data_IF_543311659510
#
_entry.id   IF_543311659510
#
_cell.length_a   1.000
_cell.length_b   1.000
_cell.length_c   1.000
_cell.angle_alpha   90.00
_cell.angle_beta   90.00
_cell.angle_gamma   90.00
#
_symmetry.space_group_name_H-M   'P 1'
#
loop_
_entity.id
_entity.type
_entity.pdbx_description
1 polymer ?
#
# COMPACT_ATOMS: atom_id res chain seq x y z
N UNK A 1 -15.97 -13.86 -2.51
CA UNK A 1 -16.97 -14.22 -1.86
C UNK A 1 -17.35 -15.37 -2.12
N UNK A 2 -18.36 -16.28 -1.44
CA UNK A 2 -18.75 -17.90 -1.75
C UNK A 2 -19.53 -18.22 -3.23
N UNK A 3 -19.74 -17.24 -3.89
CA UNK A 3 -20.57 -17.04 -5.52
C UNK A 3 -19.82 -16.64 -6.05
N UNK A 4 -19.89 -16.60 -7.56
CA UNK A 4 -18.86 -15.75 -8.94
C UNK A 4 -19.91 -14.61 -9.11
N UNK A 5 -19.03 -13.67 -9.59
CA UNK A 5 -20.21 -12.58 -9.92
C UNK A 5 -20.74 -12.49 -11.33
N UNK A 6 -21.77 -12.08 -11.21
CA UNK A 6 -22.58 -12.31 -12.65
C UNK A 6 -21.78 -11.71 -13.55
N UNK A 7 -21.36 -10.88 -13.73
CA UNK A 7 -20.06 -10.20 -14.58
C UNK A 7 -18.39 -10.04 -14.15
N UNK A 8 -17.81 -10.28 -14.84
CA UNK A 8 -16.17 -10.23 -14.78
C UNK A 8 -15.58 -9.63 -15.80
N UNK A 9 -15.04 -8.42 -15.37
CA UNK A 9 -14.70 -7.71 -16.23
C UNK A 9 -13.22 -8.22 -16.84
N UNK A 10 -13.28 -7.66 -18.19
CA UNK A 10 -12.04 -7.91 -19.62
C UNK A 10 -11.03 -7.23 -18.77
N UNK A 11 -10.08 -7.84 -18.00
CA UNK A 11 -8.66 -7.76 -17.98
C UNK A 11 -7.97 -6.64 -18.95
N UNK A 12 -7.85 -6.67 -20.15
CA UNK A 12 -7.05 -6.29 -21.02
C UNK A 12 -8.32 -4.64 -21.47
N UNK A 13 -9.09 -4.25 -20.45
CA UNK A 13 -10.01 -3.05 -21.04
C UNK A 13 -10.22 -2.27 -19.67
N UNK A 14 -9.69 -0.98 -19.87
CA UNK A 14 -10.02 -0.10 -19.50
C UNK A 14 -11.35 0.31 -19.36
N UNK A 15 -12.51 0.47 -17.74
CA UNK A 15 -13.70 0.98 -17.85
C UNK A 15 -14.00 2.26 -17.39
N UNK A 16 -12.84 3.16 -18.49
CA UNK A 16 -13.19 4.60 -17.90
C UNK A 16 -13.06 5.21 -18.83
N UNK A 17 -13.95 7.14 -19.53
CA UNK A 17 -13.38 7.60 -20.62
C UNK A 17 -12.11 7.66 -21.09
N UNK A 18 -11.45 8.21 -22.35
CA UNK A 18 -10.85 8.68 -22.59
C UNK A 18 -9.89 9.80 -22.02
N UNK A 19 -8.63 9.73 -21.99
CA UNK A 19 -8.05 10.58 -21.23
C UNK A 19 -8.18 11.84 -21.96
N UNK A 20 -8.32 11.98 -23.22
CA UNK A 20 -8.45 13.00 -24.27
C UNK A 20 -10.11 13.83 -24.27
N UNK A 21 -11.22 12.80 -23.32
CA UNK A 21 -12.54 13.13 -23.17
C UNK A 21 -12.92 14.05 -22.34
N UNK A 22 -11.33 14.10 -20.99
CA UNK A 22 -11.89 14.58 -19.90
C UNK A 22 -11.12 16.15 -19.92
N UNK A 23 -11.83 16.93 -19.52
CA UNK A 23 -11.58 18.30 -19.66
C UNK A 23 -10.54 18.50 -18.64
N UNK A 24 -9.72 19.46 -18.80
CA UNK A 24 -8.62 20.09 -18.18
C UNK A 24 -8.88 20.95 -17.36
N UNK A 25 -8.82 20.94 -15.72
CA UNK A 25 -8.68 22.02 -15.04
C UNK A 25 -7.61 23.18 -15.37
N UNK A 26 -8.01 24.40 -15.45
CA UNK A 26 -7.07 25.32 -14.81
C UNK A 26 -6.42 25.22 -13.45
N UNK A 27 -5.40 25.23 -13.53
CA UNK A 27 -4.26 25.54 -12.03
C UNK A 27 -4.55 27.14 -11.52
N UNK A 28 -5.23 26.73 -10.38
CA UNK A 28 -5.34 27.78 -9.55
C UNK A 28 -3.85 28.14 -9.27
N UNK A 29 -3.43 30.21 -9.64
CA UNK A 29 -2.16 30.42 -9.06
C UNK A 29 -2.85 31.43 -7.94
N UNK A 30 -1.81 31.65 -6.67
CA UNK A 30 -1.69 32.94 -6.32
C UNK A 30 -2.59 32.21 -4.39
N UNK A 31 -1.94 30.92 -4.41
CA UNK A 31 -2.44 30.07 -3.48
C UNK A 31 -0.83 30.05 -2.97
N UNK A 32 -0.87 30.40 -1.46
CA UNK A 32 0.32 30.03 -0.61
C UNK A 32 -0.42 28.90 0.50
N UNK A 33 0.66 28.16 0.77
CA UNK A 33 0.51 26.94 2.11
C UNK A 33 0.72 27.72 3.23
N UNK A 34 0.34 27.53 4.50
CA UNK A 34 0.57 27.83 5.44
C UNK A 34 0.50 26.67 6.28
N UNK A 35 0.91 27.30 7.92
CA UNK A 35 1.31 26.39 8.47
C UNK A 35 -0.10 24.89 9.19
N UNK A 36 -1.14 25.89 8.48
CA UNK A 36 -2.66 25.25 9.10
C UNK A 36 -2.44 23.46 8.07
N UNK A 37 -1.82 24.28 6.60
CA UNK A 37 -2.40 23.28 5.43
C UNK A 37 -1.05 21.78 5.84
N UNK A 38 0.25 22.54 6.53
CA UNK A 38 0.66 21.53 6.58
C UNK A 38 0.46 20.38 7.71
N UNK A 39 -0.19 21.04 8.60
CA UNK A 39 -0.29 20.21 10.21
C UNK A 39 -1.71 19.51 9.58
N UNK A 40 -2.52 19.89 8.28
CA UNK A 40 -3.47 18.80 8.27
C UNK A 40 -2.98 17.78 7.09
N UNK A 41 -1.84 18.19 6.25
CA UNK A 41 -0.67 17.40 5.52
C UNK A 41 -0.35 16.09 6.08
N UNK A 42 0.15 16.27 7.47
CA UNK A 42 0.87 15.60 8.50
C UNK A 42 -0.11 14.29 9.08
N UNK A 43 -1.14 15.13 9.03
CA UNK A 43 -2.16 14.29 10.03
C UNK A 43 -2.91 13.40 9.01
N UNK A 44 -3.37 13.94 8.00
CA UNK A 44 -3.66 13.15 6.42
C UNK A 44 -2.94 11.81 6.47
N UNK A 45 -1.41 12.19 5.94
CA UNK A 45 -0.21 10.87 5.38
C UNK A 45 0.04 9.94 6.78
N UNK A 46 -1.10 9.40 7.29
CA UNK A 46 -0.69 8.63 8.35
C UNK A 46 0.13 7.36 7.59
N UNK A 47 0.32 7.44 6.61
CA UNK A 47 1.21 5.85 6.20
C UNK A 47 0.23 4.92 6.07
N UNK A 48 1.33 3.72 6.54
CA UNK A 48 0.37 2.46 6.36
C UNK A 48 -0.30 2.24 7.06
N UNK A 49 -1.86 1.64 6.50
CA UNK A 49 -2.60 0.89 6.96
C UNK A 49 -2.45 -0.04 7.43
N UNK A 50 -2.78 -0.97 8.74
CA UNK A 50 -1.54 -2.30 9.07
C UNK A 50 -2.59 -3.51 8.48
N UNK A 51 -3.82 -3.31 8.46
CA UNK A 51 -4.53 -4.67 8.04
C UNK A 51 -3.86 -5.05 6.30
N UNK A 52 -4.56 -4.06 5.37
CA UNK A 52 -4.08 -4.27 4.20
C UNK A 52 -2.95 -4.02 3.74
N UNK A 53 -1.48 -3.48 4.54
CA UNK A 53 -0.62 -3.62 4.05
C UNK A 53 -0.05 -5.51 5.04
N UNK A 54 -0.52 -5.86 5.67
CA UNK A 54 -0.15 -7.41 6.20
C UNK A 54 -0.64 -8.56 5.37
N UNK A 55 -2.44 -7.94 4.57
CA UNK A 55 -2.74 -8.61 3.39
C UNK A 55 -1.76 -8.83 2.34
N UNK A 56 -1.14 -7.57 1.78
CA UNK A 56 -0.84 -7.67 0.87
C UNK A 56 0.58 -8.46 0.51
N UNK A 57 1.76 -8.47 2.26
CA UNK A 57 2.45 -9.24 2.26
C UNK A 57 2.52 -10.59 2.24
N UNK A 58 1.23 -11.14 2.44
CA UNK A 58 0.86 -12.17 2.41
C UNK A 58 0.34 -12.90 1.17
N UNK A 59 -0.17 -12.26 0.64
CA UNK A 59 -0.91 -12.75 -1.15
C UNK A 59 -0.16 -12.02 -1.69
N UNK A 60 1.29 -11.35 -1.49
CA UNK A 60 2.33 -11.18 -2.43
C UNK A 60 3.56 -12.63 -2.24
N UNK A 61 3.41 -12.94 -1.24
CA UNK A 61 3.98 -14.40 -1.03
C UNK A 61 5.43 -13.67 -0.36
N UNK A 62 5.33 -12.56 -0.20
CA UNK A 62 6.51 -11.83 0.43
C UNK A 62 6.83 -12.56 1.88
N UNK A 63 5.80 -12.43 2.59
CA UNK A 63 5.72 -12.38 3.82
C UNK A 63 6.50 -14.43 4.16
N UNK A 64 6.31 -15.64 3.56
CA UNK A 64 6.20 -16.54 3.49
C UNK A 64 8.06 -16.75 2.41
N UNK A 65 8.96 -15.55 2.21
CA UNK A 65 10.30 -15.85 1.61
C UNK A 65 11.04 -15.25 2.68
N UNK A 66 10.59 -14.41 3.36
CA UNK A 66 11.22 -13.58 4.87
C UNK A 66 10.76 -14.20 5.82
N UNK A 67 9.71 -14.17 6.56
CA UNK A 67 9.45 -14.63 7.60
C UNK A 67 10.34 -16.09 7.76
N UNK A 68 11.03 -16.29 8.27
CA UNK A 68 11.95 -17.80 8.19
C UNK A 68 12.25 -18.16 9.57
N UNK A 69 12.37 -19.60 10.02
CA UNK A 69 12.95 -19.81 11.18
C UNK A 69 13.92 -20.74 11.07
N UNK A 70 15.00 -20.65 11.78
CA UNK A 70 16.14 -21.49 11.59
C UNK A 70 15.57 -23.45 11.61
N UNK A 71 16.52 -24.42 11.85
CA UNK A 71 16.09 -25.60 12.62
C UNK A 71 16.03 -25.64 13.58
N UNK A 72 14.79 -26.60 14.39
CA UNK A 72 14.59 -26.69 16.08
C UNK A 72 15.39 -26.38 17.00
N UNK A 73 15.02 -25.22 17.59
CA UNK A 73 16.02 -25.02 18.62
C UNK A 73 17.23 -24.26 18.84
N UNK A 74 17.14 -23.64 16.92
CA UNK A 74 18.41 -22.23 16.90
C UNK A 74 17.07 -21.17 16.31
N UNK A 75 17.22 -20.12 16.95
CA UNK A 75 16.95 -18.76 16.74
C UNK A 75 17.82 -18.07 15.58
N UNK A 76 16.66 -17.56 14.48
CA UNK A 76 17.01 -16.54 13.84
C UNK A 76 18.09 -15.24 13.87
N UNK A 77 19.08 -15.00 13.42
CA UNK A 77 20.08 -14.00 13.39
C UNK A 77 19.36 -12.71 14.14
N UNK A 78 18.48 -12.17 13.39
CA UNK A 78 17.63 -10.96 13.35
C UNK A 78 17.15 -11.47 15.15
N UNK A 79 16.82 -12.08 15.69
CA UNK A 79 16.34 -12.38 17.06
C UNK A 79 17.41 -12.38 17.98
N UNK A 80 18.52 -12.63 17.95
CA UNK A 80 19.49 -13.20 18.60
C UNK A 80 19.66 -11.68 19.81
N UNK A 81 19.21 -12.11 21.47
CA UNK A 81 19.84 -10.53 21.47
C UNK A 81 21.37 -10.71 22.28
N UNK A 82 22.08 -11.37 22.15
CA UNK A 82 23.58 -11.36 22.04
C UNK A 82 24.32 -10.98 20.75
N UNK A 83 23.91 -11.27 19.64
CA UNK A 83 23.95 -10.39 18.57
C UNK A 83 24.31 -9.23 18.51
N UNK A 84 24.98 -8.24 17.86
CA UNK A 84 25.29 -7.04 17.90
C UNK A 84 24.45 -6.47 16.41
N UNK A 85 23.92 -5.54 16.16
CA UNK A 85 23.36 -5.26 14.80
C UNK A 85 24.17 -4.95 13.70
#
# INVERSE_FOLDING_TARGET
GLVPPPFVPDPRRVYAKDLGDVGAFSSVRGVELDAGDVALCDAFASGTVPLPWQEELIDTGLFDQLNLWGPPGQLPPDLDPDRAP
#
